data_IF_587643928850
#
_entry.id   IF_587643928850
#
_cell.length_a   1.000
_cell.length_b   1.000
_cell.length_c   1.000
_cell.angle_alpha   90.00
_cell.angle_beta   90.00
_cell.angle_gamma   90.00
#
_symmetry.space_group_name_H-M   'P 1'
#
loop_
_entity.id
_entity.type
_entity.pdbx_description
1 polymer ?
#
# COMPACT_ATOMS: atom_id res chain seq x y z
N UNK A 1 -17.52 5.41 3.63
CA UNK A 1 -16.01 6.62 3.42
C UNK A 1 -15.45 5.31 2.66
N UNK A 2 -14.08 6.35 2.23
CA UNK A 2 -13.64 6.04 0.98
C UNK A 2 -11.89 5.20 1.30
N UNK A 3 -12.47 3.84 0.78
CA UNK A 3 -10.89 3.12 1.29
C UNK A 3 -9.55 2.99 -0.09
N UNK A 4 -8.31 3.48 0.15
CA UNK A 4 -6.94 3.87 -0.24
C UNK A 4 -6.40 2.81 -0.47
N UNK A 5 -6.15 3.04 -1.85
CA UNK A 5 -4.75 2.12 -2.24
C UNK A 5 -3.53 2.88 -2.40
N UNK A 6 -2.46 3.42 -1.45
CA UNK A 6 -1.79 4.42 -1.69
C UNK A 6 -0.53 3.87 -2.61
N UNK A 7 -0.50 3.90 -3.58
CA UNK A 7 0.36 3.65 -4.64
C UNK A 7 1.50 4.60 -4.72
N UNK A 8 2.86 4.41 -4.15
CA UNK A 8 4.39 5.42 -4.10
C UNK A 8 5.34 4.26 -3.91
N UNK A 9 6.60 4.94 -4.48
CA UNK A 9 7.47 4.20 -4.48
C UNK A 9 7.83 4.35 -3.10
N UNK A 10 8.82 3.41 -2.46
CA UNK A 10 9.61 3.85 -1.25
C UNK A 10 10.99 3.09 -1.17
N UNK A 11 11.71 3.29 -2.25
CA UNK A 11 13.07 2.97 -2.55
C UNK A 11 14.38 3.26 -1.22
N UNK A 12 13.87 4.67 -1.33
CA UNK A 12 15.04 5.63 -0.31
C UNK A 12 13.73 6.57 0.44
N UNK A 13 14.74 7.09 1.32
CA UNK A 13 14.37 7.90 2.44
C UNK A 13 13.35 9.11 2.28
N UNK A 14 13.43 10.00 1.63
CA UNK A 14 12.79 10.81 1.09
C UNK A 14 11.35 10.51 0.38
N UNK A 15 11.10 9.29 -0.53
CA UNK A 15 9.78 8.42 -0.83
C UNK A 15 9.02 8.43 0.28
N UNK A 16 9.28 7.52 1.52
CA UNK A 16 9.14 7.23 2.86
C UNK A 16 8.28 8.09 3.42
N UNK A 17 9.41 9.10 3.64
CA UNK A 17 8.82 10.44 4.09
C UNK A 17 7.86 10.85 3.47
N UNK A 18 7.68 10.84 2.52
CA UNK A 18 6.28 11.30 1.42
C UNK A 18 5.46 10.34 1.68
N UNK A 19 5.26 9.35 1.84
CA UNK A 19 4.32 7.94 2.32
C UNK A 19 3.79 8.56 3.50
N UNK A 20 4.41 8.65 4.52
CA UNK A 20 3.90 8.97 5.74
C UNK A 20 3.44 10.54 5.95
N UNK A 21 3.90 11.72 5.26
CA UNK A 21 3.02 12.81 4.90
C UNK A 21 1.68 12.41 4.36
N UNK A 22 1.52 11.40 3.33
CA UNK A 22 0.16 11.57 2.74
C UNK A 22 -0.41 11.00 3.57
N UNK A 23 -0.15 9.43 4.55
CA UNK A 23 -0.73 8.82 5.26
C UNK A 23 -1.60 9.39 6.18
N UNK A 24 -0.73 10.75 6.97
CA UNK A 24 -1.21 11.35 7.65
C UNK A 24 -2.21 12.35 7.18
N UNK A 25 -2.14 12.86 6.27
CA UNK A 25 -3.42 13.76 5.29
C UNK A 25 -4.89 13.08 5.26
N UNK A 26 -4.35 12.05 4.93
CA UNK A 26 -5.61 11.02 4.67
C UNK A 26 -6.37 10.51 5.83
N UNK A 27 -5.76 9.90 6.74
CA UNK A 27 -6.15 10.20 8.12
C UNK A 27 -6.63 11.02 8.83
N UNK A 28 -6.54 12.64 8.57
CA UNK A 28 -7.02 13.77 8.84
C UNK A 28 -8.27 14.17 8.28
N UNK A 29 -8.46 13.31 6.82
CA UNK A 29 -9.76 13.29 5.90
C UNK A 29 -10.53 12.71 6.72
N UNK A 30 -12.21 13.24 6.31
CA UNK A 30 -13.44 13.17 7.39
C UNK A 30 -14.00 11.33 6.13
N UNK A 31 -13.34 11.95 4.45
CA UNK A 31 -14.07 11.52 3.74
C UNK A 31 -13.69 10.03 3.67
N UNK A 32 -12.24 9.36 4.08
CA UNK A 32 -11.56 8.37 4.06
C UNK A 32 -11.99 7.91 5.17
N UNK A 33 -11.82 6.61 5.29
CA UNK A 33 -11.94 5.09 5.85
C UNK A 33 -10.19 5.10 6.68
N UNK A 34 -10.10 5.45 8.10
CA UNK A 34 -8.55 5.58 8.78
C UNK A 34 -8.16 3.70 8.66
N UNK A 35 -9.06 2.73 8.57
CA UNK A 35 -8.86 1.52 9.10
C UNK A 35 -8.82 0.74 7.29
N UNK A 36 -9.05 1.71 6.19
CA UNK A 36 -8.74 1.43 4.77
C UNK A 36 -8.00 1.99 4.10
N UNK A 37 -6.92 2.06 4.35
CA UNK A 37 -5.88 2.78 3.93
C UNK A 37 -4.84 1.51 3.81
N UNK A 38 -4.66 1.26 2.45
CA UNK A 38 -3.50 0.07 2.04
C UNK A 38 -2.32 0.79 1.61
N UNK A 39 -1.01 0.26 2.10
CA UNK A 39 0.37 0.54 1.57
C UNK A 39 1.04 -0.42 1.53
N UNK A 40 1.68 -0.61 0.01
CA UNK A 40 2.04 -1.76 -0.10
C UNK A 40 3.53 -2.30 0.61
N UNK A 41 4.58 -1.21 1.22
CA UNK A 41 5.87 -1.36 1.63
C UNK A 41 5.70 -2.30 2.90
N UNK A 42 3.84 -2.05 3.62
CA UNK A 42 4.01 -2.57 5.13
C UNK A 42 3.71 -4.20 4.84
N UNK A 43 3.25 -4.96 3.26
CA UNK A 43 2.60 -5.84 2.60
C UNK A 43 3.44 -7.09 2.43
N UNK A 44 4.72 -7.07 2.63
CA UNK A 44 5.57 -7.99 1.77
C UNK A 44 5.45 -9.58 2.30
N UNK A 45 5.59 -10.38 1.43
CA UNK A 45 4.88 -11.71 1.30
C UNK A 45 6.07 -12.53 1.54
N UNK A 46 6.75 -12.28 3.37
CA UNK A 46 7.73 -13.22 3.98
C UNK A 46 8.05 -14.93 4.07
N UNK A 47 6.86 -15.26 3.76
CA UNK A 47 6.58 -16.74 2.91
C UNK A 47 7.65 -17.26 2.04
N UNK A 48 7.62 -16.52 0.92
CA UNK A 48 8.90 -17.01 -0.06
C UNK A 48 9.88 -15.90 -0.11
N UNK A 49 11.38 -16.33 -0.77
CA UNK A 49 12.25 -15.36 -1.06
C UNK A 49 11.88 -14.33 -2.24
N UNK A 50 12.61 -13.40 -1.33
CA UNK A 50 12.36 -12.06 -2.16
C UNK A 50 12.87 -12.35 -3.66
N UNK A 51 11.70 -12.21 -4.89
CA UNK A 51 11.83 -12.12 -6.20
C UNK A 51 12.20 -13.08 -6.33
N UNK A 52 11.78 -13.96 -6.17
CA UNK A 52 11.15 -15.72 -6.51
C UNK A 52 10.09 -15.25 -7.87
N UNK A 53 9.86 -16.42 -8.21
CA UNK A 53 8.57 -16.36 -8.98
C UNK A 53 7.39 -16.41 -8.38
N UNK A 54 6.80 -17.02 -7.27
CA UNK A 54 6.13 -17.20 -6.20
C UNK A 54 5.89 -16.14 -5.70
N UNK A 55 7.19 -15.32 -4.90
CA UNK A 55 6.91 -14.09 -4.34
C UNK A 55 6.72 -12.68 -5.26
N UNK A 56 7.17 -13.18 -6.98
CA UNK A 56 6.58 -12.39 -7.78
C UNK A 56 4.87 -11.94 -7.58
N UNK A 57 4.68 -13.01 -8.15
CA UNK A 57 3.35 -13.71 -8.49
C UNK A 57 2.41 -13.12 -7.32
N UNK A 58 2.32 -13.74 -6.03
CA UNK A 58 1.50 -13.34 -4.77
C UNK A 58 1.88 -11.48 -4.62
N UNK A 59 2.92 -10.98 -4.67
CA UNK A 59 2.77 -10.04 -4.52
C UNK A 59 2.11 -8.92 -5.38
N UNK A 60 2.23 -9.29 -6.62
CA UNK A 60 1.15 -8.35 -7.83
C UNK A 60 0.17 -8.93 -8.04
N UNK A 61 -0.43 -10.11 -7.68
CA UNK A 61 -1.83 -10.66 -7.21
C UNK A 61 -2.06 -9.79 -5.60
N UNK A 62 -2.11 -9.53 -4.97
CA UNK A 62 -2.04 -9.13 -3.70
C UNK A 62 -2.36 -7.20 -3.96
N UNK A 63 -1.41 -6.91 -4.17
CA UNK A 63 -1.85 -5.39 -4.80
C UNK A 63 -2.32 -5.07 -5.94
N UNK A 64 -2.73 -6.08 -7.12
CA UNK A 64 -4.10 -6.27 -8.09
C UNK A 64 -5.50 -5.97 -7.16
N UNK A 65 -5.49 -7.21 -5.96
CA UNK A 65 -6.66 -7.12 -4.99
C UNK A 65 -6.99 -5.73 -4.36
N UNK A 66 -6.18 -5.29 -3.73
CA UNK A 66 -6.24 -4.52 -3.14
C UNK A 66 -6.77 -3.11 -3.55
N UNK A 67 -6.05 -3.03 -5.35
CA UNK A 67 -6.51 -1.70 -5.95
C UNK A 67 -7.89 -1.84 -6.48
N UNK A 68 -8.30 -3.05 -6.22
CA UNK A 68 -10.23 -3.93 -7.02
C UNK A 68 -10.44 -3.50 -5.67
N UNK A 69 -10.19 -3.80 -4.42
CA UNK A 69 -11.20 -3.10 -3.42
C UNK A 69 -11.24 -1.62 -2.56
N UNK A 70 -9.81 -1.07 -3.49
CA UNK A 70 -10.03 0.69 -2.71
C UNK A 70 -11.13 1.23 -3.95
N UNK A 71 -11.23 2.69 -3.41
CA UNK A 71 -12.67 3.54 -4.00
C UNK A 71 -11.94 4.21 -4.72
N UNK A 72 -10.46 4.52 -4.72
CA UNK A 72 -9.27 5.51 -4.94
C UNK A 72 -8.10 5.03 -4.70
#
# INVERSE_FOLDING_TARGET
MNNVYLAAPFFNEAQKERIQQVKSALLANPTINPDGIFIPEEHQFEEEPFGSRAWQQYVYASDMRQVHRADV
#
